data_IF_383095906468
#
_entry.id   IF_383095906468
#
_cell.length_a   1.000
_cell.length_b   1.000
_cell.length_c   1.000
_cell.angle_alpha   90.00
_cell.angle_beta   90.00
_cell.angle_gamma   90.00
#
_symmetry.space_group_name_H-M   'P 1'
#
loop_
_entity.id
_entity.type
_entity.pdbx_description
1 polymer ?
#
# COMPACT_ATOMS: atom_id res chain seq x y z
N UNK A 1 8.23 -15.91 -3.43
CA UNK A 1 6.74 -14.60 -4.64
C UNK A 1 7.57 -13.90 -5.40
N UNK A 2 7.03 -13.46 -6.58
CA UNK A 2 7.70 -12.42 -7.47
C UNK A 2 7.39 -11.04 -6.90
N UNK A 3 7.79 -9.71 -6.98
CA UNK A 3 7.41 -8.40 -6.85
C UNK A 3 6.09 -8.15 -6.80
N UNK A 4 5.90 -8.09 -7.67
CA UNK A 4 4.31 -8.06 -8.32
C UNK A 4 2.90 -8.65 -7.21
N UNK A 5 3.39 -10.38 -7.08
CA UNK A 5 2.43 -10.77 -6.35
C UNK A 5 2.47 -10.29 -4.74
N UNK A 6 3.79 -9.92 -4.39
CA UNK A 6 3.87 -9.23 -3.14
C UNK A 6 2.87 -7.88 -2.96
N UNK A 7 2.53 -7.25 -3.69
CA UNK A 7 1.70 -5.85 -3.58
C UNK A 7 0.42 -6.66 -3.92
N UNK A 8 -0.03 -7.43 -4.71
CA UNK A 8 -1.16 -8.24 -4.13
C UNK A 8 -1.73 -8.69 -2.85
N UNK A 9 -0.17 -8.98 -2.27
CA UNK A 9 -0.82 -9.92 -0.64
C UNK A 9 -0.67 -8.84 0.31
N UNK A 10 0.22 -7.58 -0.21
CA UNK A 10 -0.30 -6.33 1.26
C UNK A 10 -1.56 -6.32 0.70
N UNK A 11 -2.56 -5.94 -0.13
CA UNK A 11 -3.65 -5.36 -0.72
C UNK A 11 -4.37 -6.25 0.05
N UNK A 12 -4.37 -7.42 0.06
CA UNK A 12 -5.28 -8.79 0.41
C UNK A 12 -5.44 -8.59 2.24
N UNK A 13 -4.23 -8.46 2.87
CA UNK A 13 -4.01 -8.23 4.56
C UNK A 13 -4.73 -7.11 4.84
N UNK A 14 -4.09 -5.48 4.37
CA UNK A 14 -5.10 -4.63 4.21
C UNK A 14 -6.43 -4.31 4.38
N UNK A 15 -7.28 -5.32 3.37
CA UNK A 15 -8.53 -5.43 2.72
C UNK A 15 -8.95 -6.50 4.28
N UNK A 16 -8.71 -7.63 4.35
CA UNK A 16 -8.80 -8.06 5.58
C UNK A 16 -8.73 -7.18 7.03
N UNK A 17 -7.77 -6.53 7.33
CA UNK A 17 -7.73 -5.66 8.67
C UNK A 17 -8.90 -4.26 8.50
N UNK A 18 -8.91 -4.00 7.37
CA UNK A 18 -10.27 -3.04 6.86
C UNK A 18 -11.72 -3.80 7.54
N UNK A 19 -12.34 -4.50 6.76
CA UNK A 19 -13.12 -5.92 7.38
C UNK A 19 -13.44 -6.57 8.58
N UNK A 20 -12.39 -7.08 9.29
CA UNK A 20 -12.49 -7.82 10.12
C UNK A 20 -12.02 -6.86 11.52
N UNK A 21 -11.17 -5.45 11.24
CA UNK A 21 -10.99 -4.59 12.42
C UNK A 21 -9.94 -5.31 13.96
N UNK A 22 -9.05 -6.15 12.98
CA UNK A 22 -7.94 -6.70 13.97
C UNK A 22 -6.57 -6.02 14.20
N UNK A 23 -6.01 -6.36 14.95
CA UNK A 23 -4.39 -6.10 14.96
C UNK A 23 -3.80 -6.37 13.51
N UNK A 24 -3.10 -5.80 13.23
CA UNK A 24 -1.91 -6.25 11.86
C UNK A 24 -1.33 -7.46 11.97
N UNK A 25 -0.98 -7.34 13.00
CA UNK A 25 0.02 -8.71 13.40
C UNK A 25 -0.72 -9.77 13.38
N UNK A 26 -2.01 -10.39 13.93
CA UNK A 26 -2.51 -11.16 13.82
C UNK A 26 -3.14 -11.76 12.20
N UNK A 27 -3.63 -10.63 11.51
CA UNK A 27 -3.75 -10.29 10.46
C UNK A 27 -2.60 -10.95 9.49
N UNK A 28 -1.35 -10.79 9.63
CA UNK A 28 0.08 -10.75 8.95
C UNK A 28 -0.03 -12.52 9.26
N UNK A 29 -0.10 -12.69 10.76
CA UNK A 29 -0.04 -14.33 10.97
C UNK A 29 -0.85 -15.12 10.41
N UNK A 30 -2.43 -14.96 10.56
CA UNK A 30 -3.22 -15.49 9.81
C UNK A 30 -3.13 -15.83 8.25
N UNK A 31 -2.86 -14.65 7.47
CA UNK A 31 -2.29 -14.71 5.87
C UNK A 31 -1.24 -15.33 5.70
N UNK A 32 0.19 -15.47 6.85
CA UNK A 32 0.90 -16.43 6.34
C UNK A 32 0.99 -17.88 6.48
N UNK A 33 -0.29 -18.46 7.49
CA UNK A 33 -0.78 -19.42 7.77
C UNK A 33 -1.42 -20.26 6.80
N UNK A 34 -2.15 -19.63 6.18
CA UNK A 34 -3.02 -20.11 4.52
C UNK A 34 -1.86 -19.72 3.21
N UNK A 35 -1.02 -19.18 3.11
CA UNK A 35 -0.06 -18.84 2.48
C UNK A 35 1.22 -19.47 2.65
N UNK A 36 1.25 -21.01 2.58
CA UNK A 36 2.82 -21.80 2.81
C UNK A 36 3.74 -22.01 2.45
N UNK A 37 3.09 -21.39 1.06
CA UNK A 37 4.63 -20.98 -0.26
C UNK A 37 4.84 -19.99 0.04
N UNK A 38 4.70 -18.87 0.35
CA UNK A 38 5.49 -17.85 0.82
C UNK A 38 6.57 -18.17 2.15
N UNK A 39 8.60 -17.85 1.76
CA UNK A 39 9.18 -17.67 2.35
C UNK A 39 8.70 -16.93 3.45
N UNK A 40 10.16 -16.62 4.17
CA UNK A 40 10.54 -15.66 5.57
C UNK A 40 10.68 -14.36 4.82
N UNK A 41 11.61 -14.37 3.91
CA UNK A 41 11.76 -13.20 2.70
C UNK A 41 10.42 -12.32 2.46
N UNK A 42 9.63 -13.62 1.90
CA UNK A 42 8.07 -12.80 1.39
C UNK A 42 7.25 -12.42 2.22
N UNK A 43 7.29 -12.85 3.25
CA UNK A 43 6.34 -12.74 4.56
C UNK A 43 6.77 -11.63 5.55
N UNK A 44 8.31 -11.24 5.43
CA UNK A 44 9.02 -10.33 5.96
C UNK A 44 8.88 -8.85 4.87
N UNK A 45 9.23 -9.19 3.48
CA UNK A 45 8.57 -8.10 2.86
C UNK A 45 7.23 -7.50 2.45
N UNK A 46 6.06 -8.68 2.41
CA UNK A 46 5.13 -7.90 2.51
C UNK A 46 4.57 -7.24 4.17
N UNK A 47 5.19 -7.83 5.21
CA UNK A 47 4.76 -6.99 6.41
C UNK A 47 5.37 -5.78 6.60
N UNK A 48 6.49 -5.71 6.08
CA UNK A 48 6.71 -4.15 6.09
C UNK A 48 6.01 -3.50 5.05
N UNK A 49 5.84 -3.46 4.15
CA UNK A 49 4.75 -3.17 3.13
C UNK A 49 3.57 -2.73 3.95
N UNK A 50 3.17 -3.89 4.46
CA UNK A 50 1.85 -3.42 5.01
C UNK A 50 1.75 -2.61 6.07
N UNK A 51 2.58 -2.50 7.13
CA UNK A 51 3.43 -1.64 8.11
C UNK A 51 3.28 -0.06 7.20
N UNK A 52 4.54 -0.25 6.67
CA UNK A 52 4.46 0.96 5.78
C UNK A 52 3.45 1.76 5.08
N UNK A 53 2.23 1.01 4.94
CA UNK A 53 0.77 1.65 4.04
C UNK A 53 0.02 1.90 5.22
N UNK A 54 0.26 1.49 6.14
CA UNK A 54 -0.39 1.98 7.52
C UNK A 54 -0.38 2.94 8.33
N UNK A 55 1.30 3.16 8.22
CA UNK A 55 2.09 4.70 8.37
C UNK A 55 2.16 5.86 8.01
N UNK A 56 1.80 5.44 6.41
CA UNK A 56 1.51 6.61 5.72
C UNK A 56 0.41 6.58 5.04
N UNK A 57 -0.59 6.28 6.04
CA UNK A 57 -2.14 6.35 5.49
C UNK A 57 -2.78 7.16 4.37
N UNK A 58 -2.46 8.35 5.61
CA UNK A 58 -3.46 9.52 5.27
C UNK A 58 -2.55 10.14 3.54
N UNK A 59 -0.87 10.62 3.95
CA UNK A 59 -0.66 10.74 2.92
C UNK A 59 -0.52 9.97 1.49
N UNK A 60 -0.54 8.89 1.48
CA UNK A 60 -0.57 7.92 0.60
C UNK A 60 -2.27 7.93 -0.34
N UNK A 61 -3.11 7.69 0.94
CA UNK A 61 -4.79 8.37 0.10
C UNK A 61 -5.17 9.43 -0.35
N UNK A 62 -4.09 10.96 0.29
CA UNK A 62 -4.20 11.78 -0.70
C UNK A 62 -3.74 11.36 -1.68
N UNK A 63 -2.53 11.21 -2.19
CA UNK A 63 -1.99 11.36 -3.22
C UNK A 63 -2.70 10.95 -4.51
N UNK A 64 -3.15 9.18 -3.79
CA UNK A 64 -3.99 8.28 -4.76
C UNK A 64 -5.46 9.24 -5.02
N UNK A 65 -6.05 9.81 -4.00
CA UNK A 65 -7.53 10.45 -3.95
C UNK A 65 -8.22 9.32 -3.41
N UNK A 66 -7.96 8.40 -2.82
CA UNK A 66 -8.84 7.32 -2.43
C UNK A 66 -7.84 6.66 -0.82
N UNK A 67 -8.84 6.36 -0.11
CA UNK A 67 -8.25 5.33 1.03
C UNK A 67 -8.59 4.28 0.96
N UNK A 68 -8.16 2.64 0.16
CA UNK A 68 -8.79 1.72 -0.38
C UNK A 68 -6.93 0.85 0.14
N UNK A 69 -7.00 -0.23 0.17
CA UNK A 69 -5.61 -1.35 0.05
C UNK A 69 -5.07 -0.83 -1.30
N UNK A 70 -5.56 -0.92 -1.96
CA UNK A 70 -4.70 -0.64 -3.34
C UNK A 70 -4.26 0.91 -3.71
N UNK A 71 -4.97 1.61 -3.34
CA UNK A 71 -4.43 3.37 -3.21
C UNK A 71 -3.48 3.67 -2.44
N UNK A 72 -4.02 2.80 -0.87
CA UNK A 72 -2.32 2.70 -0.08
C UNK A 72 -0.84 2.14 -0.42
N UNK A 73 -1.42 0.71 -0.98
CA UNK A 73 -0.13 0.19 -1.48
C UNK A 73 0.41 1.00 -2.61
N UNK A 74 -0.22 1.60 -3.84
CA UNK A 74 0.50 2.36 -4.71
C UNK A 74 0.97 3.52 -4.33
N UNK A 75 0.41 4.62 -3.03
CA UNK A 75 0.78 5.54 -2.89
C UNK A 75 1.96 5.46 -2.18
N UNK A 76 2.11 4.42 -1.25
CA UNK A 76 3.02 3.92 -0.28
C UNK A 76 4.51 3.13 -1.49
N UNK A 77 4.47 2.75 -2.20
CA UNK A 77 5.13 2.12 -2.88
C UNK A 77 5.72 2.84 -4.33
N UNK A 78 5.14 3.55 -5.08
CA UNK A 78 5.17 4.81 -6.02
C UNK A 78 5.95 5.97 -5.77
N UNK A 79 5.40 6.39 -4.05
CA UNK A 79 5.97 7.49 -3.80
C UNK A 79 6.87 7.63 -2.35
N UNK A 80 6.51 6.80 -1.31
CA UNK A 80 7.15 6.48 -0.36
C UNK A 80 8.72 5.76 -0.41
N UNK A 81 8.47 4.77 -1.31
CA UNK A 81 9.58 3.82 -1.58
C UNK A 81 9.94 4.62 -2.77
N UNK A 82 9.79 5.17 -3.37
CA UNK A 82 10.33 5.84 -4.67
C UNK A 82 10.10 4.95 -5.75
N UNK A 83 9.40 3.99 -5.83
CA UNK A 83 9.30 2.97 -7.37
C UNK A 83 9.04 4.06 -8.73
N UNK A 84 8.16 4.72 -8.31
CA UNK A 84 7.29 5.73 -9.39
C UNK A 84 6.41 5.08 -9.98
N UNK A 85 5.84 5.78 -10.92
CA UNK A 85 4.66 5.17 -12.07
C UNK A 85 5.01 4.43 -12.97
N UNK A 86 6.35 4.65 -13.49
CA UNK A 86 6.59 3.30 -14.52
C UNK A 86 7.03 2.66 -13.44
N UNK A 87 7.55 2.30 -12.95
CA UNK A 87 8.18 0.59 -11.95
C UNK A 87 6.93 -0.05 -11.31
N UNK A 88 5.61 1.03 -10.99
CA UNK A 88 4.51 0.36 -10.45
C UNK A 88 4.01 -0.39 -11.82
N UNK A 89 3.85 -0.15 -12.76
CA UNK A 89 3.25 -0.04 -14.13
C UNK A 89 3.81 -1.85 -15.00
N UNK A 90 5.62 -1.78 -14.40
CA UNK A 90 6.11 -2.66 -14.65
C UNK A 90 5.43 -4.14 -14.43
N UNK A 91 5.46 -4.18 -12.81
CA UNK A 91 4.74 -5.05 -11.78
C UNK A 91 3.10 -5.21 -11.98
N UNK A 92 2.41 -4.11 -12.27
CA UNK A 92 0.98 -4.33 -12.28
C UNK A 92 0.78 -5.10 -13.88
N UNK A 93 -0.44 -5.72 -13.71
CA UNK A 93 -0.69 -6.78 -15.42
C UNK A 93 0.12 -8.07 -14.89
N UNK A 94 0.76 -8.29 -14.13
CA UNK A 94 1.46 -9.90 -13.48
C UNK A 94 0.11 -10.77 -13.29
N UNK A 95 0.55 -11.81 -13.69
CA UNK A 95 -0.43 -12.91 -13.55
C UNK A 95 -0.80 -13.03 -11.77
N UNK A 96 0.42 -12.91 -10.75
CA UNK A 96 0.12 -12.93 -9.85
C UNK A 96 0.11 -11.41 -9.04
N UNK A 97 0.18 -10.34 -10.05
CA UNK A 97 0.33 -8.75 -9.66
C UNK A 97 -1.41 -8.49 -9.37
N UNK A 98 -1.28 -7.14 -8.83
CA UNK A 98 -2.15 -6.34 -8.95
C UNK A 98 -3.13 -5.92 -10.32
N UNK A 99 -3.90 -5.77 -10.31
CA UNK A 99 -4.52 -5.03 -11.57
C UNK A 99 -3.95 -4.06 -12.38
N UNK A 100 -3.67 -3.74 -13.73
CA UNK A 100 -2.91 -2.79 -14.56
C UNK A 100 -3.49 -1.42 -13.79
N UNK A 101 -2.35 -0.83 -13.94
CA UNK A 101 -2.82 0.64 -13.48
C UNK A 101 -3.69 1.46 -14.10
N UNK A 102 -4.82 1.94 -13.88
CA UNK A 102 -5.19 2.93 -14.48
C UNK A 102 -4.78 4.31 -14.60
N UNK A 103 -5.47 5.21 -15.70
CA UNK A 103 -5.03 6.42 -16.24
C UNK A 103 -5.05 7.60 -14.82
N UNK A 104 -6.08 7.29 -14.12
CA UNK A 104 -5.92 8.17 -12.77
C UNK A 104 -5.05 7.99 -12.30
N UNK A 105 -4.52 6.62 -11.79
CA UNK A 105 -3.53 6.06 -11.34
C UNK A 105 -2.02 6.55 -11.54
N UNK A 106 -1.59 6.36 -12.76
CA UNK A 106 -0.68 6.85 -13.73
C UNK A 106 -0.12 8.57 -12.95
N UNK A 107 -1.32 9.53 -14.10
CA UNK A 107 -1.61 10.36 -13.62
C UNK A 107 -1.37 11.37 -12.32
N UNK A 108 -1.87 10.70 -11.40
CA UNK A 108 -1.52 10.85 -9.72
C UNK A 108 -0.23 10.56 -9.25
N UNK A 109 0.32 9.34 -9.70
CA UNK A 109 1.40 8.82 -8.98
C UNK A 109 2.79 9.84 -10.15
N UNK A 110 2.59 10.37 -11.08
CA UNK A 110 3.11 11.13 -11.71
C UNK A 110 3.61 12.45 -11.37
N UNK A 111 2.42 12.78 -11.30
CA UNK A 111 1.85 14.29 -10.56
C UNK A 111 1.47 14.72 -9.06
N UNK A 112 2.55 13.95 -8.16
CA UNK A 112 2.16 14.01 -6.56
C UNK A 112 2.42 15.35 -6.24
N UNK A 113 1.46 15.89 -5.96
CA UNK A 113 1.27 17.59 -4.77
C UNK A 113 1.10 16.67 -3.01
N UNK A 114 1.84 16.50 -2.60
CA UNK A 114 1.54 16.22 -0.67
C UNK A 114 2.07 17.92 -0.28
N UNK A 115 2.46 18.43 -1.20
CA UNK A 115 2.39 19.97 -0.14
C UNK A 115 1.24 20.98 -0.53
N UNK A 116 0.30 20.74 -0.93
CA UNK A 116 -0.68 21.25 -0.90
C UNK A 116 -1.75 20.20 0.30
N UNK A 117 -2.18 19.29 0.67
CA UNK A 117 -2.17 18.73 1.87
C UNK A 117 -2.64 19.85 2.86
N UNK A 118 -3.51 18.79 3.89
CA UNK A 118 -3.76 19.22 5.48
C UNK A 118 -2.42 19.04 5.75
N UNK A 119 -1.92 19.82 6.99
CA UNK A 119 -0.46 19.49 7.55
C UNK A 119 -0.66 17.86 8.61
N UNK A 120 -1.63 17.42 8.94
CA UNK A 120 -1.87 16.53 9.38
C UNK A 120 -1.60 15.44 8.34
N UNK A 121 -2.53 15.26 7.52
CA UNK A 121 -1.80 14.34 6.03
C UNK A 121 -0.39 14.18 5.39
N UNK A 122 0.00 15.57 5.06
CA UNK A 122 1.62 15.71 5.43
C UNK A 122 2.36 15.02 6.34
N UNK A 123 2.26 14.50 7.51
CA UNK A 123 2.58 14.24 8.81
C UNK A 123 2.12 13.14 9.11
N UNK A 124 1.46 12.38 8.28
CA UNK A 124 0.72 11.24 8.57
C UNK A 124 0.08 11.30 10.14
N UNK A 125 -0.25 12.14 10.62
CA UNK A 125 -1.07 12.07 11.76
C UNK A 125 -2.37 11.90 11.84
N UNK A 126 -3.05 12.05 13.20
CA UNK A 126 -4.41 12.11 13.52
C UNK A 126 -4.52 13.55 13.26
N UNK A 127 -5.95 14.04 12.77
CA UNK A 127 -6.19 15.50 13.09
C UNK A 127 -6.66 16.05 13.61
N UNK A 128 -7.33 15.67 15.28
CA UNK A 128 -6.74 15.88 16.35
C UNK A 128 -5.80 16.39 17.77
N UNK A 129 -4.84 15.83 16.59
CA UNK A 129 -3.11 16.60 17.25
C UNK A 129 -2.60 17.40 16.40
N UNK A 130 -3.14 17.92 14.87
CA UNK A 130 -2.67 19.28 14.56
C UNK A 130 -2.82 20.50 15.19
N UNK A 131 -1.99 21.19 15.21
CA UNK A 131 -1.83 22.76 15.93
C UNK A 131 -3.32 23.55 15.52
#
# INVERSE_FOLDING_TARGET
MTPAARLSAAMEVLAEIEARRRPVAEALKDWGNAHRFAGSKDRAAIGNLVYDALRWRASSAWIMGADTPRALVLGTVGHRWKLGADGLAAYAGDPHGPEPLTDDELARLANVDLASAPPQVRADIPDWIAP
#
